data_IF_544547461636
#
_entry.id   IF_544547461636
#
_cell.length_a   1.000
_cell.length_b   1.000
_cell.length_c   1.000
_cell.angle_alpha   90.00
_cell.angle_beta   90.00
_cell.angle_gamma   90.00
#
_symmetry.space_group_name_H-M   'P 1'
#
loop_
_entity.id
_entity.type
_entity.pdbx_description
1 polymer ?
#
# COMPACT_ATOMS: atom_id res chain seq x y z
N UNK A 1 11.71 2.57 0.17
CA UNK A 1 10.47 1.97 0.56
C UNK A 1 9.48 2.38 -0.36
N UNK A 2 8.74 1.56 -0.15
CA UNK A 2 7.51 0.93 -1.24
C UNK A 2 6.19 1.18 -0.39
N UNK A 3 5.07 2.10 -0.65
CA UNK A 3 3.76 2.27 -0.35
C UNK A 3 3.21 1.59 -1.22
N UNK A 4 1.55 0.81 -0.89
CA UNK A 4 0.66 0.52 -1.54
C UNK A 4 -0.99 0.72 -1.01
N UNK A 5 -1.65 1.03 -1.86
CA UNK A 5 -3.05 0.68 -1.21
C UNK A 5 -2.96 -0.55 -0.76
N UNK A 6 -4.53 -0.50 -0.12
CA UNK A 6 -4.92 -2.22 0.33
C UNK A 6 -5.74 -2.88 -0.83
N UNK A 7 -7.21 -1.96 -1.33
CA UNK A 7 -8.35 -2.76 -2.04
C UNK A 7 -7.50 -2.25 -3.33
N UNK A 8 -7.90 -3.89 -3.70
CA UNK A 8 -7.50 -3.50 -5.36
C UNK A 8 -6.57 -3.45 -6.44
N UNK A 9 -5.32 -3.69 -5.01
CA UNK A 9 -3.97 -3.36 -5.04
C UNK A 9 -2.99 -4.05 -4.41
N UNK A 10 -3.53 -4.69 -3.84
CA UNK A 10 -3.01 -6.38 -2.90
C UNK A 10 -4.07 -6.74 -2.62
N UNK A 11 -5.20 -6.90 -2.04
CA UNK A 11 -5.67 -7.61 -1.64
C UNK A 11 -7.42 -6.92 -2.71
N UNK A 12 -8.04 -8.39 -3.09
CA UNK A 12 -9.64 -8.04 -3.59
C UNK A 12 -10.43 -8.50 -2.48
N UNK A 13 -11.67 -7.89 -2.56
CA UNK A 13 -13.13 -8.37 -2.07
C UNK A 13 -14.01 -8.82 -2.87
N UNK A 14 -14.30 -10.01 -2.51
CA UNK A 14 -15.46 -10.97 -3.82
C UNK A 14 -17.02 -10.14 -3.15
N UNK A 15 -18.01 -10.50 -4.05
CA UNK A 15 -19.03 -10.52 -4.07
C UNK A 15 -19.94 -10.61 -2.34
N UNK A 16 -19.45 -12.02 -2.05
CA UNK A 16 -19.66 -12.29 -1.09
C UNK A 16 -18.99 -12.01 0.50
N UNK A 17 -18.24 -11.02 0.35
CA UNK A 17 -17.48 -10.19 1.33
C UNK A 17 -16.07 -11.04 1.34
N UNK A 18 -15.52 -12.13 1.07
CA UNK A 18 -14.31 -12.86 1.31
C UNK A 18 -12.96 -12.33 0.59
N UNK A 19 -12.02 -12.36 1.25
CA UNK A 19 -11.11 -11.47 1.03
C UNK A 19 -9.56 -12.15 0.79
N UNK A 20 -9.04 -12.31 -0.36
CA UNK A 20 -7.77 -13.30 -0.70
C UNK A 20 -6.83 -11.73 -1.33
N UNK A 21 -5.98 -12.44 -1.43
CA UNK A 21 -4.87 -11.76 -2.34
C UNK A 21 -5.01 -11.95 -4.14
N UNK A 22 -4.94 -10.18 -4.65
CA UNK A 22 -4.85 -10.37 -5.64
C UNK A 22 -3.35 -11.37 -6.25
N UNK A 23 -3.65 -11.70 -7.71
CA UNK A 23 -2.91 -11.92 -8.58
C UNK A 23 -1.45 -11.50 -8.42
N UNK A 24 -0.11 -12.22 -8.09
CA UNK A 24 1.02 -12.24 -8.01
C UNK A 24 1.45 -10.96 -6.60
N UNK A 25 0.44 -10.64 -5.90
CA UNK A 25 0.67 -9.47 -4.49
C UNK A 25 1.51 -10.29 -3.42
N UNK A 26 1.16 -11.49 -3.34
CA UNK A 26 2.08 -12.20 -2.13
C UNK A 26 3.25 -12.48 -2.25
N UNK A 27 3.54 -13.29 -3.67
CA UNK A 27 4.65 -12.96 -4.27
C UNK A 27 5.92 -11.86 -4.25
N UNK A 28 4.95 -10.87 -4.64
CA UNK A 28 5.94 -9.61 -4.89
C UNK A 28 5.80 -9.43 -3.70
N UNK A 29 4.77 -9.41 -2.38
CA UNK A 29 5.91 -8.84 -1.15
C UNK A 29 6.47 -9.49 -0.83
N UNK A 30 7.12 -11.17 -0.86
CA UNK A 30 7.94 -11.34 -0.70
C UNK A 30 9.52 -11.13 -1.24
N UNK A 31 9.33 -10.55 -2.01
CA UNK A 31 10.40 -10.61 -2.82
C UNK A 31 10.73 -9.14 -2.51
N UNK A 32 10.03 -8.38 -1.92
CA UNK A 32 10.34 -7.16 -1.46
C UNK A 32 11.43 -7.13 -0.10
N UNK A 33 10.48 -7.97 0.18
CA UNK A 33 11.19 -8.57 1.76
C UNK A 33 12.60 -9.36 1.31
N UNK A 34 12.98 -10.18 0.36
CA UNK A 34 13.67 -10.85 -0.01
C UNK A 34 15.13 -9.87 0.03
N UNK A 35 14.72 -8.60 -0.38
CA UNK A 35 15.66 -7.57 -1.07
C UNK A 35 15.64 -6.54 -0.09
N UNK A 36 15.35 -6.43 0.96
CA UNK A 36 15.55 -5.88 2.29
C UNK A 36 14.39 -4.43 1.59
N UNK A 37 13.61 -4.36 1.46
CA UNK A 37 13.00 -3.50 0.72
C UNK A 37 12.12 -3.25 1.60
N UNK A 38 11.84 -2.33 2.64
CA UNK A 38 10.87 -1.49 3.46
C UNK A 38 9.61 -1.14 2.55
N UNK A 39 8.50 -2.00 3.10
CA UNK A 39 6.85 -1.85 2.48
C UNK A 39 5.85 -0.78 3.49
N UNK A 40 5.11 -0.13 3.16
CA UNK A 40 3.91 0.71 3.91
C UNK A 40 2.70 0.53 3.05
N UNK A 41 1.54 0.87 4.10
CA UNK A 41 0.38 1.11 3.51
C UNK A 41 -0.12 2.29 3.55
N UNK A 42 -0.63 3.22 2.32
CA UNK A 42 -1.46 4.27 2.42
C UNK A 42 -2.82 3.69 2.26
N UNK A 43 -3.76 3.73 3.42
CA UNK A 43 -5.06 3.20 3.13
C UNK A 43 -6.54 4.14 4.05
N UNK A 44 -7.70 3.91 3.02
CA UNK A 44 -8.10 5.10 3.43
C UNK A 44 -9.01 3.85 4.20
N UNK A 45 -9.31 4.27 5.94
CA UNK A 45 -10.29 3.68 6.87
C UNK A 45 -11.35 4.35 7.54
N UNK A 46 -11.82 4.25 8.13
CA UNK A 46 -12.96 5.01 8.88
C UNK A 46 -11.84 5.72 10.06
N UNK A 47 -11.72 7.11 10.14
CA UNK A 47 -11.47 7.63 11.37
C UNK A 47 -11.68 7.06 12.42
N UNK A 48 -12.71 6.80 12.57
CA UNK A 48 -13.73 6.34 13.75
C UNK A 48 -12.77 5.12 14.96
N UNK A 49 -12.50 4.30 13.68
CA UNK A 49 -11.57 2.81 14.08
C UNK A 49 -11.02 2.94 15.14
N UNK A 50 -10.35 4.41 15.34
CA UNK A 50 -9.30 5.01 16.59
C UNK A 50 -8.06 5.92 16.11
N UNK A 51 -8.05 6.45 17.40
CA UNK A 51 -7.05 8.04 17.99
C UNK A 51 -5.69 7.84 16.97
N UNK A 52 -5.00 7.04 17.17
CA UNK A 52 -3.89 6.36 16.34
C UNK A 52 -4.05 5.74 14.96
N UNK A 53 -2.69 5.72 14.44
CA UNK A 53 -2.37 4.58 13.33
C UNK A 53 -2.26 3.76 13.20
N UNK A 54 -1.79 3.58 14.76
CA UNK A 54 -1.71 1.73 15.43
C UNK A 54 -3.09 1.33 15.72
N UNK A 55 -4.46 1.96 16.29
CA UNK A 55 -5.29 1.29 16.32
C UNK A 55 -6.29 0.94 15.22
N UNK A 56 -6.20 1.94 14.21
CA UNK A 56 -7.42 2.02 13.25
C UNK A 56 -6.27 0.67 12.23
N UNK A 57 -4.93 0.40 11.90
CA UNK A 57 -4.43 -0.55 11.61
C UNK A 57 -4.94 -1.65 12.11
N UNK A 58 -4.86 -1.91 13.52
CA UNK A 58 -5.58 -3.45 14.79
C UNK A 58 -6.70 -3.44 14.06
N UNK A 59 -7.36 -2.34 13.74
CA UNK A 59 -8.72 -2.73 13.50
C UNK A 59 -9.30 -3.40 11.98
N UNK A 60 -8.24 -2.58 11.32
CA UNK A 60 -8.10 -2.70 9.78
C UNK A 60 -7.62 -4.38 9.34
N UNK A 61 -6.75 -4.82 10.44
CA UNK A 61 -6.47 -6.16 10.34
C UNK A 61 -7.27 -7.27 10.77
N UNK A 62 -8.17 -6.65 11.98
CA UNK A 62 -9.29 -7.54 12.24
C UNK A 62 -10.08 -8.13 11.44
N UNK A 63 -10.55 -7.24 10.92
CA UNK A 63 -11.41 -7.25 9.25
C UNK A 63 -10.78 -8.10 8.33
N UNK A 64 -10.13 -7.76 8.31
CA UNK A 64 -9.22 -8.38 6.86
C UNK A 64 -9.18 -9.81 7.08
N UNK A 65 -8.45 -9.97 8.57
CA UNK A 65 -8.57 -11.04 8.76
C UNK A 65 -9.35 -12.21 9.01
N UNK A 66 -10.70 -11.35 9.40
CA UNK A 66 -12.18 -12.13 9.79
C UNK A 66 -12.63 -12.75 8.19
N UNK A 67 -12.83 -12.47 7.14
CA UNK A 67 -13.23 -12.53 5.96
C UNK A 67 -12.04 -13.15 4.97
N UNK A 68 -10.75 -13.28 5.31
CA UNK A 68 -9.84 -14.15 4.36
C UNK A 68 -9.94 -15.37 4.70
N UNK A 69 -9.61 -15.79 2.75
CA UNK A 69 -10.05 -16.81 2.47
C UNK A 69 -8.48 -17.21 2.12
N UNK A 70 -7.45 -16.84 1.21
CA UNK A 70 -6.61 -16.77 0.94
C UNK A 70 -5.57 -17.77 1.64
N UNK A 71 -5.16 -18.64 0.73
CA UNK A 71 -4.21 -20.21 0.95
C UNK A 71 -3.19 -19.32 1.88
N UNK A 72 -2.90 -18.25 2.06
CA UNK A 72 -1.76 -17.70 3.05
C UNK A 72 -2.16 -16.68 3.60
N UNK A 73 -1.99 -16.78 4.79
CA UNK A 73 -2.11 -15.56 5.72
C UNK A 73 -1.86 -13.93 4.88
N UNK A 74 -2.96 -12.97 5.42
CA UNK A 74 -1.85 -12.09 4.44
C UNK A 74 -0.69 -11.50 5.58
N UNK A 75 0.27 -10.93 4.97
CA UNK A 75 1.63 -10.66 5.29
C UNK A 75 1.65 -9.42 6.47
N UNK A 76 0.95 -9.42 8.00
CA UNK A 76 1.09 -7.82 8.21
C UNK A 76 2.30 -7.57 9.06
N UNK A 77 3.17 -8.58 9.33
CA UNK A 77 4.47 -8.45 9.74
C UNK A 77 5.25 -7.53 8.44
N UNK A 78 4.97 -7.19 7.52
CA UNK A 78 6.00 -6.68 6.46
C UNK A 78 5.49 -5.16 6.85
N UNK A 79 5.00 -4.91 7.30
CA UNK A 79 3.91 -3.35 7.05
C UNK A 79 3.80 -2.85 8.58
N UNK A 80 3.93 -3.66 9.96
CA UNK A 80 4.19 -2.84 11.44
C UNK A 80 4.89 -1.79 11.35
N UNK A 81 4.34 -0.96 12.11
CA UNK A 81 4.57 0.61 12.37
C UNK A 81 4.45 1.22 10.83
N UNK A 82 4.01 1.30 9.50
CA UNK A 82 4.12 1.57 8.36
C UNK A 82 2.47 1.48 7.72
N UNK A 83 1.90 1.74 8.63
CA UNK A 83 0.18 2.10 8.01
C UNK A 83 -0.40 2.93 8.31
N UNK A 84 0.03 3.75 7.33
CA UNK A 84 -0.81 5.35 7.11
C UNK A 84 -2.49 5.02 6.94
N UNK A 85 -3.01 5.84 8.00
CA UNK A 85 -4.55 6.22 7.77
C UNK A 85 -4.98 7.44 8.10
N UNK A 86 -6.46 7.71 7.60
CA UNK A 86 -6.79 8.85 7.46
C UNK A 86 -7.59 9.63 9.21
N UNK A 87 -6.84 10.48 9.95
CA UNK A 87 -6.85 10.94 10.92
C UNK A 87 -8.52 11.66 11.11
N UNK A 88 -8.72 12.20 9.70
CA UNK A 88 -10.21 12.59 9.54
C UNK A 88 -10.24 12.43 8.38
N UNK A 89 -12.13 12.69 8.14
CA UNK A 89 -12.49 12.61 6.73
C UNK A 89 -11.71 13.29 5.46
N UNK A 90 -11.15 14.57 5.85
CA UNK A 90 -10.68 15.49 4.83
C UNK A 90 -9.70 14.80 4.78
N UNK A 91 -8.47 13.73 5.81
CA UNK A 91 -7.39 13.29 5.13
C UNK A 91 -7.69 12.02 4.29
N UNK A 92 -9.01 12.00 3.82
CA UNK A 92 -9.00 10.33 3.16
C UNK A 92 -8.50 10.77 1.92
N UNK A 93 -7.90 10.05 1.40
CA UNK A 93 -7.54 9.83 -0.17
C UNK A 93 -8.61 10.19 -1.23
N UNK A 94 -7.92 10.62 -2.25
CA UNK A 94 -7.22 11.31 -2.93
C UNK A 94 -6.54 12.48 -2.02
N UNK A 95 -7.07 12.95 -1.03
CA UNK A 95 -6.30 14.03 0.20
C UNK A 95 -4.70 13.94 0.29
N UNK A 96 -3.73 14.84 -0.43
CA UNK A 96 -2.30 14.69 -0.30
C UNK A 96 -1.91 14.28 1.43
N UNK A 97 -2.57 14.18 2.53
CA UNK A 97 -2.08 14.26 3.91
C UNK A 97 -1.33 13.33 4.07
N UNK A 98 -2.24 11.73 3.47
CA UNK A 98 -1.03 11.07 4.02
C UNK A 98 -0.04 10.63 3.09
N UNK A 99 -0.09 10.97 2.13
CA UNK A 99 1.65 10.94 0.60
C UNK A 99 2.29 12.07 1.63
N UNK A 100 2.00 12.97 1.93
CA UNK A 100 3.00 13.56 2.68
C UNK A 100 3.74 13.20 3.76
N UNK A 101 2.80 12.70 4.53
CA UNK A 101 3.05 11.64 6.01
C UNK A 101 3.97 10.78 5.57
N UNK A 102 3.78 9.84 4.29
CA UNK A 102 4.83 8.51 4.01
C UNK A 102 6.02 9.23 3.53
N UNK A 103 5.82 10.97 2.45
CA UNK A 103 7.24 11.33 2.25
C UNK A 103 8.09 11.61 3.42
N UNK A 104 8.03 12.32 4.20
CA UNK A 104 7.97 12.73 5.67
C UNK A 104 8.86 11.42 6.15
N UNK A 105 8.31 10.78 6.40
CA UNK A 105 8.64 9.00 6.88
C UNK A 105 9.95 8.47 6.16
N UNK A 106 10.50 8.94 4.67
CA UNK A 106 11.45 8.29 4.04
C UNK A 106 12.57 9.35 4.09
N UNK A 107 12.54 10.19 4.94
CA UNK A 107 13.66 10.66 5.10
C UNK A 107 14.68 11.51 4.38
N UNK A 108 14.25 11.35 3.33
CA UNK A 108 14.98 12.03 1.74
C UNK A 108 15.27 10.84 0.71
N UNK A 109 14.66 9.63 1.12
CA UNK A 109 14.48 8.39 -0.03
C UNK A 109 13.52 8.97 -0.72
N UNK A 110 14.25 8.15 -1.97
CA UNK A 110 12.95 7.94 -3.41
C UNK A 110 11.70 7.23 -2.78
N UNK A 111 10.77 7.09 -2.87
CA UNK A 111 9.69 6.50 -2.51
C UNK A 111 8.99 5.95 -3.64
N UNK A 112 8.65 4.90 -3.45
CA UNK A 112 7.41 4.31 -4.82
C UNK A 112 5.89 4.09 -3.94
N UNK A 113 4.73 4.43 -4.62
CA UNK A 113 3.45 4.33 -4.45
C UNK A 113 3.14 3.60 -5.41
N UNK A 114 2.23 2.00 -5.41
CA UNK A 114 1.88 1.52 -5.82
C UNK A 114 0.38 1.55 -5.89
N UNK A 115 -0.73 1.61 -5.97
CA UNK A 115 -1.87 1.50 -6.77
C UNK A 115 -2.95 1.79 -7.73
N UNK A 116 -4.03 1.31 -7.83
CA UNK A 116 -5.23 1.38 -8.73
C UNK A 116 -5.73 2.65 -9.30
N UNK A 117 -6.21 3.50 -8.36
CA UNK A 117 -6.48 4.59 -8.31
C UNK A 117 -6.07 6.14 -9.20
N UNK A 118 -6.54 6.21 -10.66
CA UNK A 118 -5.85 7.25 -11.55
C UNK A 118 -5.48 8.76 -10.54
N UNK A 119 -6.38 9.06 -9.57
CA UNK A 119 -6.31 10.34 -9.28
C UNK A 119 -5.48 9.95 -7.83
N UNK A 120 -5.23 9.42 -7.16
CA UNK A 120 -4.67 8.84 -6.05
C UNK A 120 -2.99 8.79 -6.78
N UNK A 121 -2.92 8.08 -7.62
CA UNK A 121 -1.16 8.06 -8.43
C UNK A 121 -0.88 9.81 -9.04
N UNK A 122 -2.03 10.42 -9.26
CA UNK A 122 -1.78 11.49 -9.66
C UNK A 122 -1.01 12.77 -8.28
N UNK A 123 -2.01 12.64 -7.10
CA UNK A 123 -1.65 13.29 -6.11
C UNK A 123 -0.29 12.52 -5.72
N UNK A 124 0.18 11.60 -5.25
CA UNK A 124 1.48 10.74 -4.97
C UNK A 124 2.59 11.57 -5.91
N UNK A 125 2.33 11.77 -7.12
CA UNK A 125 3.43 11.84 -8.01
C UNK A 125 3.29 13.63 -7.61
N UNK A 126 2.78 14.24 -7.41
CA UNK A 126 3.01 15.68 -6.85
C UNK A 126 3.71 15.35 -5.62
N UNK A 127 2.98 14.87 -4.78
CA UNK A 127 4.30 14.46 -3.24
C UNK A 127 5.54 14.00 -3.55
N UNK A 128 6.23 14.08 -5.02
CA UNK A 128 7.51 13.41 -5.50
C UNK A 128 7.64 12.30 -5.38
N UNK A 129 6.39 11.05 -5.13
CA UNK A 129 6.57 9.58 -5.49
C UNK A 129 6.83 9.28 -6.75
N UNK A 130 7.63 8.05 -7.04
CA UNK A 130 7.39 7.47 -8.18
C UNK A 130 6.10 6.65 -8.01
N UNK A 131 5.49 6.49 -8.68
CA UNK A 131 3.78 5.61 -8.81
C UNK A 131 3.90 4.98 -10.25
N UNK A 132 2.77 3.77 -9.45
CA UNK A 132 3.07 2.53 -10.93
C UNK A 132 1.41 2.39 -10.26
N UNK A 133 1.12 2.00 -11.28
CA UNK A 133 -0.66 1.55 -11.86
C UNK A 133 -0.50 0.17 -11.55
N UNK A 134 -1.57 -0.33 -10.50
CA UNK A 134 -1.47 -2.08 -10.62
C UNK A 134 -3.08 -2.39 -11.71
N UNK A 135 -2.55 -3.56 -11.58
CA UNK A 135 -4.53 -3.84 -12.95
C UNK A 135 -4.00 -3.42 -14.31
N UNK A 136 -3.32 -2.90 -14.83
CA UNK A 136 -2.84 -2.29 -15.95
C UNK A 136 -3.02 -3.12 -17.53
N UNK A 137 -3.49 -3.10 -18.15
CA UNK A 137 -3.96 -4.20 -19.13
C UNK A 137 -2.71 -4.44 -19.98
N UNK A 138 -2.86 -5.14 -20.87
CA UNK A 138 -1.12 -5.59 -22.03
C UNK A 138 -0.46 -6.12 -21.31
N UNK A 139 0.77 -5.99 -21.93
CA UNK A 139 2.16 -6.67 -21.18
C UNK A 139 2.72 -6.22 -20.02
N UNK A 140 1.93 -5.52 -18.98
CA UNK A 140 2.52 -4.70 -17.91
C UNK A 140 2.60 -6.00 -17.04
N UNK A 141 4.28 -5.79 -16.24
CA UNK A 141 3.83 -6.59 -14.50
C UNK A 141 2.79 -6.18 -13.84
N UNK A 142 2.32 -7.28 -13.01
CA UNK A 142 1.40 -6.68 -11.74
C UNK A 142 1.71 -5.73 -11.13
N UNK A 143 2.84 -5.82 -10.57
CA UNK A 143 3.35 -4.60 -9.71
C UNK A 143 4.52 -4.61 -10.20
N UNK A 144 5.19 -2.89 -9.75
CA UNK A 144 6.39 -2.55 -10.02
C UNK A 144 8.08 -3.37 -10.22
N UNK A 145 8.23 -3.74 -10.82
CA UNK A 145 9.74 -5.11 -10.57
C UNK A 145 10.71 -4.63 -9.38
N UNK A 146 11.11 -5.25 -8.38
CA UNK A 146 11.89 -5.04 -7.38
C UNK A 146 13.26 -4.44 -8.34
N UNK A 147 13.83 -5.02 -9.18
CA UNK A 147 14.99 -4.70 -9.56
C UNK A 147 15.15 -3.13 -10.07
N UNK A 148 13.92 -2.57 -10.57
CA UNK A 148 13.44 -1.36 -11.22
C UNK A 148 13.47 -0.24 -9.79
N UNK A 149 12.30 -1.25 -7.91
CA UNK A 149 12.45 0.08 -7.35
C UNK A 149 13.66 0.03 -6.65
N UNK A 150 15.03 -1.30 -6.54
CA UNK A 150 16.13 -1.03 -6.55
C UNK A 150 17.06 0.57 -6.93
N UNK A 151 16.66 0.50 -8.36
CA UNK A 151 17.50 1.15 -8.89
C UNK A 151 17.18 2.74 -8.91
N UNK A 152 15.52 2.43 -8.59
CA UNK A 152 14.90 4.20 -8.08
C UNK A 152 15.32 4.68 -6.65
N UNK A 153 16.12 3.69 -5.93
CA UNK A 153 16.10 3.89 -4.30
C UNK A 153 17.82 4.60 -4.38
N UNK A 154 18.22 4.13 -6.01
CA UNK A 154 19.87 4.97 -6.24
C UNK A 154 20.26 6.19 -7.12
N UNK A 155 18.49 6.80 -7.66
CA UNK A 155 18.70 7.69 -7.98
C UNK A 155 19.14 9.24 -7.32
N UNK A 156 19.93 10.13 -7.77
CA UNK A 156 20.15 10.92 -6.81
C UNK A 156 19.32 11.81 -6.84
#
# INVERSE_FOLDING_TARGET
>A
MVYFDLGETLVHTEDDGSLHYLPEAARHLRELREADVEVGLITNVPPEWGETDAERAAKLREIVDADWTGTSPFAWEDFEGRILTPRTVEERKPSPALFERGSGAAHGCHVVYQGETAKELEVARKEGYFTYAVGREGAWPAYLPVPVIEAIAQLP
#
